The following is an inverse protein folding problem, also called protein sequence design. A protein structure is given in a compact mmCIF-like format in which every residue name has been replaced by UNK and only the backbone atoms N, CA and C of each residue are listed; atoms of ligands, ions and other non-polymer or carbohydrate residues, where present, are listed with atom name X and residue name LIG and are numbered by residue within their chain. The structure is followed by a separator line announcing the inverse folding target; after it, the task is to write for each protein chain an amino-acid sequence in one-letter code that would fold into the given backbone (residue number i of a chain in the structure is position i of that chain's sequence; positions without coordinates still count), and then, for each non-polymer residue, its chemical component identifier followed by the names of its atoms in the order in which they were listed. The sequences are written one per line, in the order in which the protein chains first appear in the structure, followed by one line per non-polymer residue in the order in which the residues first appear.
data_IF_787524069814
#
_entry.id   IF_787524069814
#
_cell.length_a   1.000
_cell.length_b   1.000
_cell.length_c   1.000
_cell.angle_alpha   90.00
_cell.angle_beta   90.00
_cell.angle_gamma   90.00
#
_symmetry.space_group_name_H-M   'P 1'
#
loop_
_entity.id
_entity.type
_entity.pdbx_description
1 polymer ?
#
# COMPACT_ATOMS: atom_id res chain seq x y z
N UNK A 1 7.53 -27.73 -8.77
CA UNK A 1 6.25 -27.87 -7.84
C UNK A 1 5.27 -27.11 -8.71
N UNK A 2 4.10 -27.72 -8.48
CA UNK A 2 2.93 -26.95 -8.97
C UNK A 2 2.87 -26.56 -7.40
N UNK A 3 1.75 -25.64 -7.52
CA UNK A 3 1.45 -24.42 -6.32
C UNK A 3 0.41 -23.87 -5.94
N UNK A 4 -0.58 -24.38 -5.36
CA UNK A 4 -1.71 -23.93 -5.21
C UNK A 4 -2.22 -22.90 -4.03
N UNK A 5 -3.31 -22.41 -4.27
CA UNK A 5 -3.71 -21.66 -3.07
C UNK A 5 -3.80 -22.29 -2.08
N UNK A 6 -3.03 -21.60 -0.71
CA UNK A 6 -3.37 -22.18 0.80
C UNK A 6 -4.05 -20.99 1.62
N UNK A 7 -5.71 -20.51 1.60
CA UNK A 7 -5.92 -19.74 2.12
C UNK A 7 -6.95 -19.94 3.61
N UNK A 8 -6.72 -19.31 4.57
CA UNK A 8 -7.05 -19.64 5.91
C UNK A 8 -7.58 -18.10 6.32
N UNK A 9 -8.30 -17.91 6.59
CA UNK A 9 -9.66 -16.49 6.68
C UNK A 9 -8.92 -15.33 5.66
N UNK A 10 -8.17 -14.20 6.08
CA UNK A 10 -7.53 -13.00 5.26
C UNK A 10 -5.90 -13.55 4.79
N UNK A 11 -5.18 -14.88 5.16
CA UNK A 11 -4.23 -15.15 5.12
C UNK A 11 -3.87 -16.37 3.91
N UNK A 12 -3.33 -16.14 3.15
CA UNK A 12 -2.47 -17.00 1.69
C UNK A 12 -1.07 -17.42 2.30
N UNK A 13 -0.77 -18.25 2.66
CA UNK A 13 0.68 -19.17 2.87
C UNK A 13 1.10 -19.33 1.87
N UNK A 14 0.95 -19.60 0.70
CA UNK A 14 1.03 -19.85 -0.41
C UNK A 14 1.16 -18.59 -1.92
N UNK A 15 2.37 -18.72 -2.23
CA UNK A 15 2.32 -17.63 -3.93
C UNK A 15 2.62 -18.18 -4.88
N UNK A 16 2.23 -17.63 -6.15
CA UNK A 16 2.46 -18.36 -7.86
C UNK A 16 3.49 -17.51 -7.90
N UNK A 17 4.66 -17.62 -8.49
CA UNK A 17 5.69 -17.09 -9.01
C UNK A 17 5.24 -16.06 -10.46
N UNK A 18 4.80 -17.05 -11.40
CA UNK A 18 4.44 -16.47 -12.22
C UNK A 18 3.23 -15.85 -12.72
N UNK A 19 2.27 -15.93 -11.51
CA UNK A 19 1.06 -15.32 -11.58
C UNK A 19 1.77 -13.82 -11.00
N UNK A 20 2.05 -13.39 -9.79
CA UNK A 20 2.90 -12.10 -9.38
C UNK A 20 3.50 -11.46 -10.74
N UNK A 21 4.31 -12.36 -11.31
CA UNK A 21 5.11 -11.86 -12.39
C UNK A 21 3.66 -10.88 -13.72
N UNK A 22 2.64 -12.01 -13.87
CA UNK A 22 1.71 -11.75 -14.77
C UNK A 22 0.69 -10.62 -14.14
N UNK A 23 0.88 -10.61 -13.00
CA UNK A 23 0.02 -9.31 -12.15
C UNK A 23 1.33 -7.99 -12.78
N UNK A 24 2.21 -8.22 -12.37
CA UNK A 24 3.31 -6.65 -12.48
C UNK A 24 2.87 -6.65 -13.69
N UNK A 25 2.96 -7.50 -15.29
CA UNK A 25 2.84 -6.57 -16.10
C UNK A 25 1.66 -6.29 -16.79
N UNK A 26 0.35 -6.64 -16.05
CA UNK A 26 -0.74 -6.30 -16.09
C UNK A 26 -1.15 -4.11 -15.77
N UNK A 27 -0.39 -4.30 -14.69
CA UNK A 27 0.08 -3.12 -14.17
C UNK A 27 0.76 -2.19 -14.78
N UNK A 28 2.05 -2.47 -15.11
CA UNK A 28 2.79 -2.20 -15.97
C UNK A 28 1.80 -1.77 -17.66
N UNK A 29 1.84 -2.49 -18.18
CA UNK A 29 0.61 -2.48 -19.66
C UNK A 29 -0.57 -1.16 -19.44
N UNK A 30 -1.46 -1.43 -18.03
CA UNK A 30 -2.62 -0.39 -17.46
C UNK A 30 -1.65 1.10 -17.81
N UNK A 31 -0.19 1.39 -16.90
CA UNK A 31 0.42 2.27 -17.34
C UNK A 31 0.70 3.26 -17.93
N UNK A 32 1.50 2.17 -19.23
CA UNK A 32 1.75 2.83 -20.82
C UNK A 32 0.74 2.93 -21.60
N UNK A 33 -0.24 2.15 -21.07
CA UNK A 33 -1.77 2.26 -22.26
C UNK A 33 -1.97 4.19 -22.07
N UNK A 34 -1.95 4.48 -20.39
CA UNK A 34 -3.03 5.77 -20.03
C UNK A 34 -1.92 6.42 -20.31
N UNK A 35 -0.32 6.38 -21.25
CA UNK A 35 1.18 7.12 -21.42
C UNK A 35 1.60 8.12 -20.56
N UNK A 36 2.31 8.88 -20.58
CA UNK A 36 3.74 9.50 -19.93
C UNK A 36 2.81 10.78 -19.02
N UNK A 37 3.26 10.77 -17.64
CA UNK A 37 3.24 11.53 -16.64
C UNK A 37 3.93 12.89 -16.60
N UNK A 38 3.44 13.67 -17.36
CA UNK A 38 4.30 14.98 -17.69
C UNK A 38 4.77 15.50 -16.35
N UNK A 39 5.76 15.82 -16.35
CA UNK A 39 6.73 16.88 -15.52
C UNK A 39 7.30 15.69 -14.38
N UNK A 40 6.36 14.36 -14.71
CA UNK A 40 7.13 13.17 -13.55
C UNK A 40 8.99 12.82 -13.10
N UNK A 41 8.69 12.66 -11.93
CA UNK A 41 9.81 12.79 -11.14
C UNK A 41 11.06 11.52 -12.35
N UNK A 42 12.17 12.03 -11.72
CA UNK A 42 13.10 11.37 -12.44
C UNK A 42 13.97 10.12 -11.77
N UNK A 43 13.85 10.10 -10.16
CA UNK A 43 14.64 9.25 -9.23
C UNK A 43 14.09 9.08 -8.36
N UNK A 44 13.47 8.13 -7.99
CA UNK A 44 12.15 8.03 -7.21
C UNK A 44 12.65 6.67 -6.09
N UNK A 45 12.44 6.96 -4.39
CA UNK A 45 12.88 6.26 -3.58
C UNK A 45 11.35 5.57 -3.12
N UNK A 46 11.35 4.57 -2.99
CA UNK A 46 9.56 3.84 -2.71
C UNK A 46 10.07 3.36 -1.59
N UNK A 47 9.70 3.54 -0.61
CA UNK A 47 9.69 3.20 1.03
C UNK A 47 8.64 1.79 1.40
N UNK A 48 8.82 1.14 1.08
CA UNK A 48 7.20 -0.27 0.96
C UNK A 48 6.99 -0.59 -0.28
N UNK A 49 8.10 -0.87 -1.39
CA UNK A 49 7.77 -0.92 -2.76
C UNK A 49 7.35 -2.24 -3.55
N UNK A 50 6.70 -3.49 -2.49
CA UNK A 50 7.10 -4.49 -2.90
C UNK A 50 5.32 -5.20 -3.26
N UNK A 51 4.68 -4.52 -2.66
CA UNK A 51 3.28 -4.75 -3.16
C UNK A 51 2.40 -3.48 -2.59
N UNK A 52 0.86 -3.81 -3.38
CA UNK A 52 -0.30 -2.90 -2.81
C UNK A 52 0.01 -1.32 -3.82
N UNK A 53 -0.08 -0.13 -3.25
CA UNK A 53 -0.11 0.96 -3.37
C UNK A 53 1.75 1.62 -3.71
N UNK A 54 2.30 1.09 -2.65
CA UNK A 54 3.74 1.23 -2.96
C UNK A 54 4.28 0.43 -4.27
N UNK A 55 4.11 -0.77 -4.83
CA UNK A 55 4.20 -1.47 -5.67
C UNK A 55 4.11 -0.51 -6.87
N UNK A 56 2.82 -0.12 -7.07
CA UNK A 56 1.85 0.96 -7.88
C UNK A 56 2.41 2.03 -8.09
N UNK A 57 3.27 3.25 -7.20
CA UNK A 57 3.89 3.73 -6.88
C UNK A 57 5.01 3.80 -7.88
N UNK A 58 6.15 2.92 -7.88
CA UNK A 58 7.30 2.34 -8.09
C UNK A 58 6.92 2.29 -9.85
N UNK A 59 6.10 1.37 -10.00
CA UNK A 59 5.54 0.85 -11.50
C UNK A 59 4.95 2.27 -12.15
N UNK A 60 4.05 3.01 -11.72
CA UNK A 60 3.71 4.24 -11.90
C UNK A 60 4.54 5.57 -12.43
N UNK A 61 5.88 5.27 -11.76
CA UNK A 61 6.71 6.04 -11.93
C UNK A 61 7.92 5.90 -13.07
N UNK A 62 8.18 4.42 -12.30
CA UNK A 62 9.26 4.02 -13.54
C UNK A 62 8.57 4.18 -15.15
N UNK A 63 7.51 3.16 -15.23
CA UNK A 63 6.84 3.09 -16.42
C UNK A 63 5.94 4.20 -16.97
N UNK A 64 5.37 5.06 -16.49
CA UNK A 64 4.58 6.17 -16.30
C UNK A 64 5.75 7.74 -16.66
N UNK A 65 6.89 7.75 -15.84
CA UNK A 65 7.93 8.86 -16.01
C UNK A 65 9.18 8.65 -16.77
N UNK A 66 9.43 7.47 -16.73
CA UNK A 66 10.66 7.37 -17.00
C UNK A 66 12.25 7.10 -16.06
N UNK A 67 11.47 7.06 -14.77
CA UNK A 67 12.47 7.49 -13.61
C UNK A 67 13.06 5.82 -12.96
N UNK A 68 14.32 6.65 -12.31
CA UNK A 68 14.66 5.60 -12.10
C UNK A 68 14.64 5.34 -10.45
N UNK A 69 14.36 4.17 -10.34
CA UNK A 69 13.95 3.54 -8.91
C UNK A 69 14.35 2.64 -8.07
N UNK A 70 14.26 3.38 -6.42
CA UNK A 70 15.17 2.43 -5.76
C UNK A 70 13.91 1.91 -4.85
N UNK A 71 13.39 0.75 -4.74
CA UNK A 71 12.76 0.17 -3.88
C UNK A 71 13.50 -0.71 -2.64
N UNK A 72 12.40 -0.15 -1.29
CA UNK A 72 12.44 -0.97 -0.08
C UNK A 72 11.20 -1.83 0.40
N UNK A 73 11.99 -3.16 0.28
CA UNK A 73 10.80 -3.61 1.34
C UNK A 73 11.08 -4.26 2.24
N UNK A 74 10.85 -5.53 2.74
CA UNK A 74 10.64 -6.55 3.65
C UNK A 74 9.91 -8.06 3.62
N UNK A 75 10.62 -8.70 2.92
CA UNK A 75 9.91 -10.12 1.53
C UNK A 75 11.00 -11.05 2.56
N UNK A 76 10.31 -12.22 2.10
CA UNK A 76 11.44 -13.65 2.49
C UNK A 76 11.04 -14.20 1.15
N UNK A 77 12.66 -14.60 0.39
CA UNK A 77 12.82 -15.03 -1.10
C UNK A 77 12.47 -16.70 -0.65
N UNK A 78 11.74 -17.26 -1.41
CA UNK A 78 11.71 -18.66 -1.91
C UNK A 78 12.63 -19.41 -1.79
N UNK A 79 12.73 -20.90 -1.93
CA UNK A 79 13.15 -22.10 -1.87
C UNK A 79 12.73 -23.06 -2.94
N UNK A 80 13.65 -24.29 -2.98
CA UNK A 80 13.55 -25.09 -3.87
C UNK A 80 12.12 -26.22 -3.48
N UNK A 81 11.54 -25.99 -1.72
CA UNK A 81 10.97 -26.71 -0.90
C UNK A 81 9.69 -25.61 -0.44
N UNK A 82 9.85 -24.34 -0.70
CA UNK A 82 8.81 -23.25 -0.08
C UNK A 82 8.65 -21.70 -1.12
N UNK A 83 7.44 -21.60 -1.04
CA UNK A 83 7.62 -20.36 -1.84
C UNK A 83 8.01 -18.92 -1.20
N UNK A 84 8.12 -17.92 -1.99
CA UNK A 84 8.43 -16.86 -1.52
C UNK A 84 7.28 -16.18 -0.61
N UNK A 85 7.29 -14.67 -0.25
CA UNK A 85 6.19 -13.91 0.04
C UNK A 85 5.47 -13.44 -1.49
N UNK A 86 4.35 -13.14 -1.80
CA UNK A 86 4.35 -12.02 -2.87
C UNK A 86 5.40 -11.08 -3.34
N UNK A 87 5.38 -10.34 -2.43
CA UNK A 87 6.07 -9.16 -3.11
C UNK A 87 7.55 -9.36 -3.25
N UNK A 88 8.36 -10.32 -2.69
CA UNK A 88 9.37 -10.85 -3.41
C UNK A 88 9.35 -11.23 -5.01
N UNK A 89 8.44 -12.04 -5.62
CA UNK A 89 8.35 -12.45 -6.47
C UNK A 89 7.76 -11.00 -7.34
N UNK A 90 6.71 -10.30 -6.97
CA UNK A 90 6.67 -8.86 -7.56
C UNK A 90 7.64 -7.71 -7.63
N UNK A 91 8.60 -8.08 -6.95
CA UNK A 91 9.75 -7.09 -7.03
C UNK A 91 10.52 -7.76 -8.04
N UNK A 92 11.15 -8.88 -7.97
CA UNK A 92 11.48 -9.99 -8.87
C UNK A 92 11.07 -9.46 -10.75
N UNK A 93 9.64 -9.45 -10.65
CA UNK A 93 9.06 -9.58 -12.04
C UNK A 93 9.06 -7.64 -12.15
N UNK A 94 9.42 -6.87 -11.42
CA UNK A 94 9.72 -5.51 -11.71
C UNK A 94 11.10 -5.11 -11.94
N UNK A 95 11.85 -5.68 -11.64
CA UNK A 95 13.32 -5.39 -11.72
C UNK A 95 13.74 -6.34 -13.02
N UNK A 96 13.31 -7.39 -13.90
CA UNK A 96 13.20 -7.93 -15.18
C UNK A 96 12.34 -6.97 -15.95
N UNK A 97 11.20 -6.65 -15.82
CA UNK A 97 10.98 -6.10 -16.83
C UNK A 97 11.64 -4.43 -16.68
N UNK A 98 11.79 -3.91 -16.06
CA UNK A 98 12.71 -2.16 -15.60
C UNK A 98 13.99 -2.88 -16.46
N UNK A 99 14.57 -3.23 -16.19
CA UNK A 99 15.93 -3.89 -16.73
C UNK A 99 15.54 -4.36 -18.47
N UNK A 100 14.25 -5.04 -19.18
CA UNK A 100 13.69 -5.03 -20.28
C UNK A 100 13.52 -3.81 -20.96
N UNK A 101 13.05 -2.81 -20.54
CA UNK A 101 13.19 -1.42 -20.62
C UNK A 101 14.24 -0.47 -20.53
N UNK A 102 15.45 -0.97 -20.40
CA UNK A 102 16.52 0.03 -19.79
C UNK A 102 16.24 0.66 -18.76
N UNK A 103 15.47 0.60 -18.23
CA UNK A 103 15.20 1.47 -16.56
C UNK A 103 16.17 1.21 -15.87
N UNK A 104 16.80 1.86 -14.80
CA UNK A 104 17.26 1.95 -13.51
C UNK A 104 16.40 1.57 -12.71
N UNK A 105 16.83 -0.29 -11.95
CA UNK A 105 15.99 -0.46 -10.50
C UNK A 105 16.99 -1.02 -9.84
N UNK A 106 16.69 -0.65 -8.52
CA UNK A 106 17.59 -1.51 -7.18
C UNK A 106 16.59 -1.45 -6.45
N UNK A 107 16.97 -2.97 -5.53
CA UNK A 107 16.55 -2.92 -4.38
C UNK A 107 17.06 -3.50 -2.62
N UNK A 108 16.11 -2.88 -1.72
CA UNK A 108 17.04 -3.08 -1.03
C UNK A 108 16.03 -4.03 0.14
N UNK A 109 16.23 -5.02 0.49
CA UNK A 109 15.31 -5.94 1.00
C UNK A 109 15.94 -6.30 2.76
N UNK A 110 15.00 -5.52 3.46
CA UNK A 110 15.61 -5.43 5.05
C UNK A 110 14.26 -4.22 5.76
N UNK A 111 14.85 -4.30 7.46
CA UNK A 111 13.76 -3.53 8.13
C UNK A 111 14.07 -1.79 7.45
N UNK A 112 13.03 -1.84 7.21
CA UNK A 112 12.95 -0.24 6.59
C UNK A 112 13.37 0.86 8.00
N UNK A 113 12.46 0.15 9.07
CA UNK A 113 12.69 1.61 10.21
C UNK A 113 14.25 1.59 10.52
N UNK A 114 15.24 0.24 10.62
CA UNK A 114 16.40 0.02 10.54
C UNK A 114 17.45 1.54 10.35
N UNK A 115 18.32 2.16 11.29
CA UNK A 115 19.32 2.77 10.84
C UNK A 115 20.59 2.20 9.51
N UNK A 116 20.17 0.86 10.02
CA UNK A 116 21.19 0.40 8.42
C UNK A 116 20.42 0.57 7.38
N UNK A 117 19.19 -0.17 7.34
CA UNK A 117 18.49 0.11 6.07
C UNK A 117 18.87 1.38 5.46
N UNK A 118 17.97 2.56 6.26
CA UNK A 118 18.41 3.99 6.00
C UNK A 118 20.21 4.46 5.85
N UNK A 119 20.47 3.98 5.84
CA UNK A 119 22.21 3.92 5.96
C UNK A 119 22.82 3.41 4.33
N UNK A 120 22.22 2.14 4.04
CA UNK A 120 22.71 1.55 2.67
C UNK A 120 21.93 1.73 1.57
N UNK A 121 20.64 2.65 1.71
CA UNK A 121 19.98 3.26 0.36
C UNK A 121 20.72 4.28 0.12
N UNK A 122 21.06 5.47 1.04
CA UNK A 122 21.82 6.44 1.07
C UNK A 122 23.39 5.93 0.24
N UNK A 123 23.86 5.38 0.60
CA UNK A 123 25.04 4.62 -0.18
C UNK A 123 24.41 4.54 -1.59
N UNK A 124 23.81 3.94 -2.05
CA UNK A 124 23.08 3.05 -3.30
C UNK A 124 23.13 4.39 -3.95
N UNK A 125 22.06 5.45 -3.05
CA UNK A 125 21.79 6.60 -4.07
C UNK A 125 22.84 7.95 -4.17
N UNK A 126 23.81 7.76 -3.35
CA UNK A 126 25.11 8.56 -4.07
C UNK A 126 25.93 7.54 -4.57
N UNK A 127 25.98 6.24 -5.04
CA UNK A 127 26.93 5.65 -5.99
C UNK A 127 26.12 5.77 -7.09
N UNK A 128 24.51 5.91 -7.57
CA UNK A 128 24.18 5.79 -8.77
C UNK A 128 23.08 6.55 -9.12
N UNK A 129 22.65 7.34 -8.01
CA UNK A 129 21.79 8.41 -8.72
C UNK A 129 22.09 9.68 -8.15
N UNK A 130 23.02 9.90 -7.48
CA UNK A 130 23.26 11.22 -6.96
C UNK A 130 22.28 11.62 -5.48
N UNK A 131 21.30 12.28 -6.15
CA UNK A 131 19.74 12.47 -5.37
C UNK A 131 18.96 12.06 -5.70
N UNK A 132 17.72 11.79 -4.82
CA UNK A 132 16.09 11.16 -5.49
C UNK A 132 15.36 12.89 -5.19
N UNK A 133 14.65 12.83 -6.56
CA UNK A 133 13.02 14.03 -6.37
C UNK A 133 12.00 13.49 -6.09
N UNK A 134 11.47 12.67 -5.71
CA UNK A 134 10.67 11.85 -4.81
C UNK A 134 10.74 10.78 -4.08
N UNK A 135 10.38 10.91 -2.80
CA UNK A 135 9.95 10.07 -1.96
C UNK A 135 8.91 9.05 -1.26
N UNK A 136 8.51 8.46 -1.85
CA UNK A 136 6.99 7.46 -1.37
C UNK A 136 7.38 6.92 -0.13
N UNK A 137 6.23 7.10 0.62
CA UNK A 137 6.51 6.40 2.09
C UNK A 137 4.95 5.43 2.41
N UNK A 138 5.40 4.31 1.76
CA UNK A 138 3.84 3.05 1.75
C UNK A 138 4.20 2.44 2.75
N UNK A 139 5.36 1.82 3.55
CA UNK A 139 4.90 0.96 4.72
C UNK A 139 3.84 0.37 5.63
N UNK A 140 3.22 -0.50 5.48
CA UNK A 140 2.01 -1.22 6.35
C UNK A 140 2.60 -2.32 6.99
N UNK A 141 2.87 -1.87 8.13
CA UNK A 141 3.97 -3.03 8.97
C UNK A 141 2.85 -3.12 10.44
N UNK A 142 2.77 -3.93 11.11
CA UNK A 142 2.09 -4.14 11.82
C UNK A 142 2.99 -3.87 13.62
N UNK A 143 4.34 -3.78 12.82
CA UNK A 143 5.41 -4.19 13.70
C UNK A 143 6.16 -2.98 13.60
N UNK A 144 6.99 -2.40 14.89
CA UNK A 144 8.24 -1.64 14.90
C UNK A 144 9.45 -1.97 15.52
N UNK A 145 10.60 -2.29 14.74
CA UNK A 145 12.00 -2.28 16.03
C UNK A 145 12.41 -1.13 15.84
N UNK A 146 12.42 -0.38 16.70
CA UNK A 146 12.88 0.81 17.74
C UNK A 146 14.44 0.78 17.39
N UNK A 147 14.42 1.37 15.78
CA UNK A 147 16.61 1.58 15.61
C UNK A 147 16.92 2.10 17.02
N UNK A 148 17.18 2.59 17.85
CA UNK A 148 18.16 3.11 19.01
C UNK A 148 17.98 1.84 19.97
N UNK A 149 16.99 1.85 20.39
CA UNK A 149 16.59 0.66 21.61
C UNK A 149 16.17 -0.80 21.14
N UNK A 150 15.90 -1.63 20.00
CA UNK A 150 16.05 -2.83 19.22
C UNK A 150 14.88 -3.06 20.03
N UNK A 151 13.44 -2.25 20.84
CA UNK A 151 12.48 -3.07 21.48
C UNK A 151 11.41 -2.86 20.18
N UNK A 152 10.45 -3.90 20.07
CA UNK A 152 9.98 -4.39 19.35
C UNK A 152 8.29 -3.67 19.51
N UNK A 153 7.68 -3.15 18.94
CA UNK A 153 6.62 -2.28 19.20
C UNK A 153 5.70 -2.88 18.19
N UNK A 154 4.45 -3.21 18.85
CA UNK A 154 3.06 -3.60 17.75
C UNK A 154 2.08 -2.88 17.98
N UNK A 155 1.36 -2.51 16.47
CA UNK A 155 0.36 -1.65 16.50
C UNK A 155 -1.19 -2.63 17.08
N UNK A 156 -2.30 -1.79 17.77
CA UNK A 156 -3.33 -2.60 17.53
C UNK A 156 -3.87 -2.10 17.04
N UNK A 157 -5.49 -2.60 16.35
CA UNK A 157 -6.52 -2.12 15.48
C UNK A 157 -7.76 -2.28 16.50
N UNK A 158 -7.65 -1.16 16.83
CA UNK A 158 -9.04 -1.12 18.31
C UNK A 158 -9.54 0.26 18.29
N UNK A 159 -10.85 0.35 18.81
CA UNK A 159 -11.40 1.42 19.26
C UNK A 159 -11.00 2.29 19.92
N UNK A 160 -11.26 3.75 20.27
CA UNK A 160 -11.13 4.16 21.44
C UNK A 160 -12.02 4.47 22.37
N UNK A 161 -12.54 4.56 23.63
CA UNK A 161 -13.68 4.76 24.41
C UNK A 161 -14.29 3.14 24.52
N UNK A 162 -15.39 3.13 23.35
CA UNK A 162 -16.53 2.45 23.75
C UNK A 162 -16.00 1.21 22.63
N UNK A 163 -16.88 -0.21 22.94
CA UNK A 163 -16.56 -1.55 22.40
C UNK A 163 -16.95 -1.15 20.95
N UNK A 164 -16.83 -1.25 19.97
CA UNK A 164 -17.46 -1.34 18.55
C UNK A 164 -18.04 -3.20 18.07
N UNK A 165 -19.20 -3.11 18.03
CA UNK A 165 -19.46 -4.35 17.18
C UNK A 165 -20.57 -3.96 15.94
N UNK A 166 -19.79 -4.61 15.16
CA UNK A 166 -20.15 -4.65 13.63
C UNK A 166 -20.43 -5.64 12.75
N UNK A 167 -21.74 -5.45 11.55
CA UNK A 167 -21.78 -6.60 10.55
C UNK A 167 -20.24 -6.77 10.42
N UNK A 168 -19.94 -8.31 9.84
CA UNK A 168 -18.59 -8.35 9.23
C UNK A 168 -19.07 -9.80 8.14
N UNK A 169 -18.06 -10.36 7.49
CA UNK A 169 -18.15 -11.55 7.03
C UNK A 169 -16.93 -12.52 7.56
N UNK A 170 -17.26 -13.57 7.93
CA UNK A 170 -15.92 -14.51 8.23
C UNK A 170 -15.93 -15.14 6.47
N UNK A 171 -15.09 -14.89 6.22
CA UNK A 171 -14.01 -15.15 4.60
C UNK A 171 -14.09 -16.76 4.73
N UNK A 172 -13.86 -17.21 5.76
CA UNK A 172 -13.90 -18.89 5.68
C UNK A 172 -14.81 -19.58 5.47
N UNK A 173 -16.04 -19.42 5.60
CA UNK A 173 -17.50 -19.96 5.62
C UNK A 173 -18.09 -18.87 5.00
N UNK A 174 -18.01 -17.85 4.27
CA UNK A 174 -19.17 -16.78 3.20
C UNK A 174 -20.23 -16.73 4.23
N UNK A 175 -20.11 -16.19 4.96
CA UNK A 175 -21.28 -16.25 6.21
C UNK A 175 -21.11 -14.44 6.82
N UNK A 176 -22.22 -13.83 6.99
CA UNK A 176 -22.19 -12.91 7.73
C UNK A 176 -21.93 -13.56 9.33
N UNK A 177 -21.42 -12.35 10.13
CA UNK A 177 -21.13 -12.79 11.39
C UNK A 177 -21.33 -11.20 11.91
N UNK A 178 -21.37 -11.12 13.58
CA UNK A 178 -21.24 -10.20 14.18
C UNK A 178 -19.70 -10.57 14.70
N UNK A 179 -19.09 -9.00 14.58
CA UNK A 179 -17.39 -8.95 14.92
C UNK A 179 -17.31 -7.91 16.04
N UNK A 180 -17.07 -8.28 17.16
CA UNK A 180 -16.77 -7.40 18.56
C UNK A 180 -15.54 -7.08 18.94
N UNK A 181 -15.34 -5.85 18.83
CA UNK A 181 -14.04 -5.39 19.02
C UNK A 181 -13.94 -4.34 20.24
N UNK A 182 -12.84 -4.59 21.31
CA UNK A 182 -12.84 -4.40 22.35
C UNK A 182 -11.68 -2.94 22.75
N UNK A 183 -12.14 -1.69 23.37
CA UNK A 183 -11.51 -0.42 23.00
C UNK A 183 -9.82 -1.19 23.82
N UNK A 184 -9.01 -0.03 23.05
CA UNK A 184 -7.73 0.51 23.22
C UNK A 184 -6.95 0.54 24.52
N UNK A 185 -6.62 0.39 25.30
CA UNK A 185 -5.14 0.65 26.51
C UNK A 185 -4.56 1.97 25.63
N UNK A 186 -4.34 2.67 26.81
CA UNK A 186 -3.02 3.70 26.44
C UNK A 186 -2.01 3.21 25.78
N UNK A 187 -1.49 2.17 26.40
CA UNK A 187 -0.19 1.99 25.87
C UNK A 187 -0.16 1.31 24.31
N UNK A 188 -1.47 0.57 23.95
CA UNK A 188 -1.98 0.60 22.14
C UNK A 188 -2.38 1.83 21.63
N UNK A 189 -2.67 2.54 22.29
CA UNK A 189 -2.54 3.98 21.26
C UNK A 189 -1.40 4.23 20.98
N UNK A 190 -0.50 4.65 22.02
CA UNK A 190 0.85 4.90 21.90
C UNK A 190 1.98 4.47 21.24
N UNK A 191 1.73 2.51 21.14
CA UNK A 191 2.26 1.96 20.26
C UNK A 191 2.06 1.94 18.89
N UNK A 192 0.58 2.47 18.38
CA UNK A 192 -0.12 2.12 17.39
C UNK A 192 0.44 3.55 16.59
N UNK A 193 0.73 5.03 17.59
CA UNK A 193 0.53 5.73 16.73
C UNK A 193 2.48 5.65 16.34
N UNK A 194 3.07 5.04 17.31
CA UNK A 194 4.50 4.58 17.70
C UNK A 194 5.42 3.67 15.94
N UNK A 195 4.29 2.99 15.31
CA UNK A 195 4.46 2.09 14.47
C UNK A 195 3.64 2.65 13.48
N UNK A 196 2.55 3.31 13.11
CA UNK A 196 1.95 3.53 11.78
C UNK A 196 1.91 4.91 11.77
N UNK A 197 2.52 5.90 13.04
CA UNK A 197 1.90 7.23 12.56
C UNK A 197 3.89 8.00 11.47
N UNK A 198 3.95 9.51 11.58
CA UNK A 198 4.73 9.66 11.13
C UNK A 198 6.26 9.56 11.54
N UNK A 199 6.63 9.68 12.30
CA UNK A 199 7.93 9.15 13.03
C UNK A 199 9.24 8.96 12.17
N UNK A 200 8.57 7.78 11.91
CA UNK A 200 9.49 6.71 10.99
C UNK A 200 9.89 7.62 9.15
N UNK A 201 8.91 8.23 8.99
CA UNK A 201 8.84 9.10 7.54
C UNK A 201 10.05 10.54 7.81
N UNK A 202 9.97 10.98 9.37
CA UNK A 202 10.62 11.98 9.49
C UNK A 202 11.92 11.27 9.56
N UNK A 203 12.13 10.44 10.02
CA UNK A 203 13.92 9.79 10.02
C UNK A 203 14.07 9.68 8.77
N UNK A 204 13.19 8.75 8.20
CA UNK A 204 13.78 8.80 6.48
C UNK A 204 14.47 10.11 5.88
N UNK A 205 13.43 11.13 5.89
CA UNK A 205 13.67 12.52 5.34
C UNK A 205 14.87 13.32 5.73
N UNK A 206 14.63 13.42 7.09
CA UNK A 206 16.12 14.21 7.68
C UNK A 206 17.65 12.90 7.71
N UNK A 207 17.56 12.30 7.50
CA UNK A 207 18.48 11.08 6.91
C UNK A 207 18.98 11.12 5.77
N UNK A 208 18.29 11.40 4.67
CA UNK A 208 18.25 11.85 3.19
C UNK A 208 18.56 13.25 3.45
N UNK A 209 18.19 14.38 3.93
CA UNK A 209 18.44 15.50 3.83
C UNK A 209 19.82 15.47 4.21
N UNK A 210 20.18 15.54 5.37
CA UNK A 210 21.41 15.20 6.19
C UNK A 210 22.25 14.59 5.40
N UNK A 211 22.12 13.25 4.14
CA UNK A 211 22.97 12.81 3.70
C UNK A 211 23.29 13.93 2.55
N UNK A 212 22.59 14.73 2.14
CA UNK A 212 23.00 15.65 1.07
C UNK A 212 22.22 14.97 -0.60
N UNK A 213 21.16 13.91 -0.15
CA UNK A 213 20.67 13.34 -1.44
C UNK A 213 19.33 13.24 -1.57
N UNK A 214 18.45 14.50 -1.15
CA UNK A 214 17.33 15.04 -1.79
C UNK A 214 17.73 15.90 -2.49
N UNK A 215 17.37 15.64 -3.86
CA UNK A 215 17.09 17.54 -4.71
C UNK A 215 16.58 18.14 -4.41
N UNK A 216 17.13 19.40 -5.02
CA UNK A 216 16.20 20.56 -5.34
C UNK A 216 14.42 20.47 -5.61
N UNK A 217 13.83 21.12 -5.02
CA UNK A 217 12.04 20.72 -5.36
C UNK A 217 11.79 19.03 -5.84
N UNK A 218 12.66 18.24 -4.20
CA UNK A 218 12.24 16.89 -4.26
C UNK A 218 10.58 16.95 -3.29
N UNK A 219 10.21 15.93 -3.57
CA UNK A 219 8.50 15.59 -3.22
C UNK A 219 8.38 14.63 -2.04
N UNK A 220 7.97 14.06 -1.09
CA UNK A 220 7.50 13.56 -0.26
C UNK A 220 5.82 13.12 -0.78
N UNK A 221 5.73 11.75 -0.16
CA UNK A 221 4.22 11.55 -0.16
C UNK A 221 4.13 10.43 0.56
N UNK A 222 3.40 10.50 1.64
CA UNK A 222 2.92 9.29 2.58
C UNK A 222 1.06 8.90 2.35
N UNK A 223 1.13 7.68 2.52
CA UNK A 223 -0.18 7.03 2.14
C UNK A 223 -1.09 6.78 3.18
N UNK A 224 -2.06 7.70 3.49
CA UNK A 224 -3.21 7.14 4.66
C UNK A 224 -4.74 6.59 4.20
N UNK A 225 -5.34 6.33 4.70
CA UNK A 225 -6.50 6.36 4.19
C UNK A 225 -7.63 6.81 5.38
N UNK A 226 -8.54 7.09 5.47
CA UNK A 226 -9.86 7.92 6.12
C UNK A 226 -10.97 7.18 6.33
N UNK A 227 -11.72 6.88 5.37
CA UNK A 227 -12.75 5.80 5.10
C UNK A 227 -14.02 6.24 5.18
N UNK A 228 -15.27 5.61 5.21
CA UNK A 228 -16.36 5.57 5.14
C UNK A 228 -16.76 5.80 6.95
N UNK A 229 -17.86 6.30 7.23
CA UNK A 229 -18.73 6.41 8.71
C UNK A 229 -19.03 4.88 9.20
N UNK A 230 -19.14 4.01 8.72
CA UNK A 230 -19.61 2.73 8.45
C UNK A 230 -17.43 1.94 9.50
N UNK A 231 -16.59 2.39 9.20
CA UNK A 231 -15.47 2.00 9.55
C UNK A 231 -14.54 3.00 10.39
N UNK A 232 -15.20 4.72 10.45
CA UNK A 232 -14.55 5.38 11.38
C UNK A 232 -14.37 4.69 13.07
N UNK A 233 -15.42 3.94 13.51
CA UNK A 233 -14.43 3.20 15.06
C UNK A 233 -13.31 2.97 14.81
N UNK A 234 -13.35 1.82 13.78
CA UNK A 234 -11.47 1.06 13.89
C UNK A 234 -10.74 2.25 13.39
N UNK A 235 -10.60 3.21 12.34
CA UNK A 235 -9.87 3.47 11.64
C UNK A 235 -9.70 5.17 11.66
N UNK A 236 -10.78 6.07 11.82
CA UNK A 236 -10.76 7.37 12.29
C UNK A 236 -11.05 7.67 13.51
N UNK A 237 -11.70 7.19 14.66
CA UNK A 237 -11.74 7.56 16.04
C UNK A 237 -11.07 6.60 16.69
N UNK A 238 -10.53 4.91 16.43
CA UNK A 238 -9.49 4.27 16.95
C UNK A 238 -8.33 4.68 16.59
N UNK A 239 -7.09 4.10 17.35
CA UNK A 239 -5.96 3.49 17.38
C UNK A 239 -5.31 4.33 15.73
N UNK A 240 -5.98 3.65 15.33
CA UNK A 240 -4.99 3.95 13.60
C UNK A 240 -5.37 5.35 13.33
N UNK A 241 -6.45 6.11 13.56
CA UNK A 241 -6.60 7.55 13.75
C UNK A 241 -5.64 8.72 14.67
N UNK A 242 -5.26 8.09 15.88
CA UNK A 242 -4.16 8.97 16.24
C UNK A 242 -3.15 8.73 15.63
N UNK A 243 -2.73 7.42 15.26
CA UNK A 243 -1.08 7.38 14.10
C UNK A 243 -1.59 8.22 12.78
N UNK A 244 -2.74 8.40 12.41
CA UNK A 244 -2.85 9.47 11.08
C UNK A 244 -2.49 10.67 11.27
N UNK A 245 -3.32 11.45 12.49
CA UNK A 245 -2.92 12.72 13.24
C UNK A 245 -1.70 12.65 13.37
N UNK A 246 -0.67 11.89 13.56
CA UNK A 246 0.68 11.93 14.24
C UNK A 246 1.34 12.32 12.23
N UNK A 247 0.54 11.47 11.25
CA UNK A 247 1.30 11.40 10.45
C UNK A 247 1.05 12.50 9.49
N UNK A 248 -0.24 13.07 10.17
CA UNK A 248 -0.47 15.13 9.43
C UNK A 248 0.30 16.10 9.97
N UNK A 249 0.99 15.57 11.33
CA UNK A 249 2.19 16.08 12.22
C UNK A 249 3.01 16.07 11.25
N UNK A 250 3.46 15.17 11.19
CA UNK A 250 4.80 14.61 10.24
C UNK A 250 4.88 15.17 8.99
N UNK A 251 3.84 15.52 7.91
CA UNK A 251 3.57 15.88 7.15
C UNK A 251 4.12 17.34 7.17
N UNK A 252 3.51 18.35 8.02
CA UNK A 252 3.42 19.35 8.32
C UNK A 252 5.35 19.67 8.85
N UNK A 253 5.91 19.02 9.50
CA UNK A 253 7.00 18.84 9.70
C UNK A 253 7.98 18.96 8.34
N UNK A 254 7.65 17.77 8.00
CA UNK A 254 8.72 18.07 6.20
C UNK A 254 9.08 18.74 5.73
N UNK A 255 7.30 18.88 5.48
CA UNK A 255 6.78 19.93 4.18
C UNK A 255 8.13 21.56 4.68
N UNK A 256 8.09 21.70 6.11
CA UNK A 256 8.54 22.86 5.97
C UNK A 256 10.43 22.63 5.86
N UNK A 257 11.05 21.62 6.01
CA UNK A 257 11.63 21.52 5.89
C UNK A 257 12.33 21.12 4.42
N UNK A 258 11.28 21.07 3.68
CA UNK A 258 11.45 21.02 2.01
C UNK A 258 11.30 22.06 1.71
N UNK A 259 10.72 23.16 2.29
CA UNK A 259 9.98 24.54 1.88
C UNK A 259 11.24 25.42 1.37
N UNK A 260 11.93 25.25 1.80
CA UNK A 260 13.59 26.43 1.30
C UNK A 260 14.34 25.83 0.47
N UNK A 261 14.01 24.90 -0.25
CA UNK A 261 14.26 24.05 -1.44
C UNK A 261 13.36 24.32 -2.39
N UNK A 262 12.10 24.39 -2.41
CA UNK A 262 11.01 24.19 -3.08
C UNK A 262 10.48 22.94 -3.23
N UNK A 263 10.51 21.94 -1.98
CA UNK A 263 9.65 20.58 -1.77
C UNK A 263 8.88 21.04 -1.24
N UNK A 264 7.77 19.73 -1.08
CA UNK A 264 6.54 19.62 -0.68
C UNK A 264 6.38 18.22 0.00
N UNK A 265 5.86 18.16 1.16
CA UNK A 265 6.07 17.16 1.76
C UNK A 265 3.96 17.02 1.72
N UNK A 266 3.18 15.78 1.46
CA UNK A 266 1.46 15.29 1.86
C UNK A 266 1.31 14.32 2.49
N UNK A 267 0.17 14.06 3.11
CA UNK A 267 -0.46 12.65 2.81
C UNK A 267 -1.20 12.32 1.87
N UNK A 268 -1.12 11.55 1.39
CA UNK A 268 -2.31 10.76 0.23
C UNK A 268 -3.13 9.93 0.63
N UNK A 269 -4.87 10.39 0.90
CA UNK A 269 -5.58 9.38 1.44
C UNK A 269 -6.08 8.83 0.39
N UNK A 270 -5.86 7.64 0.49
CA UNK A 270 -6.45 6.63 -0.57
C UNK A 270 -7.45 5.61 -0.13
N UNK A 271 -8.07 5.25 -1.24
CA UNK A 271 -9.49 4.43 -1.74
C UNK A 271 -9.03 3.29 -0.64
N UNK A 272 -10.30 2.82 -0.34
CA UNK A 272 -10.38 1.43 -0.06
C UNK A 272 -10.08 0.25 -1.34
N UNK A 273 -8.73 -0.93 -0.77
CA UNK A 273 -8.30 -1.99 -1.78
C UNK A 273 -8.21 -3.08 -1.29
N UNK A 274 -8.81 -4.03 -1.57
CA UNK A 274 -8.05 -5.14 -1.20
C UNK A 274 -6.94 -5.66 -0.87
N UNK A 275 -6.36 -5.59 -0.15
CA UNK A 275 -4.92 -5.65 0.19
C UNK A 275 -4.18 -7.37 1.58
N UNK A 276 -3.26 -7.34 1.83
CA UNK A 276 -3.17 -8.14 3.05
C UNK A 276 -3.70 -7.61 4.29
N UNK A 277 -3.09 -6.42 4.05
CA UNK A 277 -3.45 -5.51 5.84
C UNK A 277 -4.83 -5.24 5.39
N UNK A 278 -6.06 -4.49 4.48
CA UNK A 278 -7.20 -4.38 4.84
C UNK A 278 -7.76 -5.64 5.06
N UNK A 279 -7.91 -6.63 4.55
CA UNK A 279 -8.09 -7.75 4.91
C UNK A 279 -7.88 -8.12 5.96
N UNK A 280 -7.44 -8.15 6.80
CA UNK A 280 -7.40 -8.23 8.46
C UNK A 280 -8.20 -7.73 8.99
N UNK A 281 -8.53 -6.89 8.93
CA UNK A 281 -9.71 -5.69 9.57
C UNK A 281 -11.18 -6.57 9.13
N UNK A 282 -11.98 -6.77 10.07
CA UNK A 282 -13.81 -7.50 10.11
C UNK A 282 -14.04 -7.07 9.42
N UNK A 283 -14.44 -5.23 8.94
CA UNK A 283 -15.56 -5.40 9.01
C UNK A 283 -15.18 -4.79 6.83
N UNK A 284 -13.94 -4.97 6.68
CA UNK A 284 -13.37 -4.40 5.49
C UNK A 284 -13.98 -5.38 4.60
N UNK A 285 -13.70 -6.34 4.72
CA UNK A 285 -14.40 -7.40 3.25
C UNK A 285 -15.36 -6.97 3.22
N UNK A 286 -16.58 -6.88 3.94
CA UNK A 286 -17.92 -6.60 3.65
C UNK A 286 -17.91 -5.27 3.06
N UNK A 287 -17.40 -4.10 3.41
CA UNK A 287 -17.44 -2.98 3.02
C UNK A 287 -16.99 -2.63 1.83
N UNK A 288 -15.25 -2.95 1.49
CA UNK A 288 -14.75 -3.43 0.04
C UNK A 288 -15.83 -4.11 -0.82
N UNK A 289 -16.53 -5.20 -0.55
CA UNK A 289 -17.46 -5.90 -1.80
C UNK A 289 -18.15 -5.06 -2.07
N UNK A 290 -19.05 -4.63 -0.76
CA UNK A 290 -20.47 -3.53 -1.27
C UNK A 290 -19.90 -2.49 -2.12
N UNK A 291 -18.92 -1.77 -1.88
CA UNK A 291 -18.60 -0.49 -2.22
C UNK A 291 -17.96 -0.77 -3.74
N UNK A 292 -17.32 -2.05 -3.62
CA UNK A 292 -16.97 -2.09 -5.39
C UNK A 292 -18.02 -2.42 -6.39
N UNK A 293 -19.16 -3.07 -5.90
CA UNK A 293 -20.07 -3.24 -6.71
C UNK A 293 -20.83 -1.83 -7.17
N UNK A 294 -21.03 -1.43 -6.35
CA UNK A 294 -21.56 0.03 -6.47
C UNK A 294 -20.92 1.38 -7.47
N UNK A 295 -19.22 1.08 -6.55
CA UNK A 295 -18.24 1.85 -7.87
C UNK A 295 -18.08 1.51 -9.60
N UNK A 296 -17.95 -0.05 -9.47
CA UNK A 296 -18.66 -0.98 -10.57
C UNK A 296 -19.74 -0.49 -11.44
N UNK A 297 -20.86 -0.08 -10.96
CA UNK A 297 -21.65 0.20 -11.56
C UNK A 297 -21.73 1.64 -12.03
N UNK A 298 -21.36 2.98 -11.35
CA UNK A 298 -21.04 3.74 -11.73
C UNK A 298 -19.72 4.07 -13.01
N UNK A 299 -19.09 3.10 -13.19
CA UNK A 299 -17.60 3.09 -13.89
C UNK A 299 -16.70 3.67 -13.31
N UNK A 300 -16.64 3.92 -11.40
CA UNK A 300 -15.88 5.08 -10.94
C UNK A 300 -14.78 4.04 -10.38
N UNK A 301 -15.35 2.77 -10.30
CA UNK A 301 -14.18 1.66 -9.60
C UNK A 301 -12.24 1.56 -9.73
N UNK A 302 -11.40 1.39 -9.18
CA UNK A 302 -10.22 1.61 -9.27
C UNK A 302 -9.92 0.72 -8.70
N UNK A 303 -8.15 -0.09 -8.82
CA UNK A 303 -7.43 -0.76 -7.93
C UNK A 303 -6.39 0.47 -7.67
N UNK A 304 -5.36 -0.49 -6.70
CA UNK A 304 -3.91 -0.13 -6.54
C UNK A 304 -3.11 1.04 -7.72
N UNK A 305 -3.15 0.26 -8.69
CA UNK A 305 -2.61 1.02 -9.87
C UNK A 305 -3.29 2.12 -10.34
N UNK A 306 -4.87 1.86 -10.57
CA UNK A 306 -5.38 3.21 -11.57
C UNK A 306 -5.12 4.52 -10.32
N UNK A 307 -5.96 4.10 -9.43
CA UNK A 307 -5.10 5.23 -8.60
C UNK A 307 -3.86 6.02 -8.18
N UNK A 308 -3.16 5.37 -8.01
CA UNK A 308 -1.79 5.79 -8.14
C UNK A 308 -1.25 6.61 -9.46
N UNK A 309 -1.87 6.24 -10.25
CA UNK A 309 -1.25 6.32 -11.60
C UNK A 309 -2.48 7.63 -11.66
N UNK A 310 -3.42 8.14 -11.12
CA UNK A 310 -4.09 8.98 -11.70
C UNK A 310 -3.83 10.15 -10.53
N UNK A 311 -3.15 9.66 -9.05
CA UNK A 311 -2.81 10.25 -8.11
C UNK A 311 -1.08 11.31 -8.40
N UNK A 312 -0.82 10.84 -8.92
CA UNK A 312 0.76 10.97 -9.99
C UNK A 312 0.28 11.89 -11.32
N UNK A 313 -0.23 11.52 -11.49
CA UNK A 313 -0.98 12.09 -13.05
C UNK A 313 -1.43 13.91 -12.78
N UNK A 314 -2.58 13.80 -11.88
CA UNK A 314 -3.90 14.67 -11.90
C UNK A 314 -3.25 15.40 -10.85
N UNK A 315 -2.16 15.10 -9.65
CA UNK A 315 -2.18 15.58 -8.33
C UNK A 315 -0.42 16.02 -8.47
N UNK A 316 -0.01 15.01 -8.18
CA UNK A 316 1.28 15.36 -7.61
C UNK A 316 1.83 16.11 -8.29
N UNK A 317 1.73 15.48 -9.97
CA UNK A 317 2.90 16.36 -10.81
C UNK A 317 1.45 17.07 -12.11
N UNK A 318 0.44 16.90 -11.62
CA UNK A 318 -0.94 17.54 -12.36
C UNK A 318 -0.50 18.97 -12.31
N UNK A 319 -1.48 19.62 -12.67
CA UNK A 319 -1.43 21.34 -12.69
C UNK A 319 -2.28 21.59 -11.20
N UNK A 320 -2.85 20.85 -10.59
CA UNK A 320 -2.99 21.32 -9.16
C UNK A 320 -3.57 20.25 -8.32
N UNK A 321 -2.47 20.47 -7.05
CA UNK A 321 -2.67 19.49 -6.02
C UNK A 321 -3.97 19.02 -5.45
N UNK A 322 -4.76 20.15 -5.26
CA UNK A 322 -6.00 19.58 -5.20
C UNK A 322 -6.23 19.25 -3.42
N UNK A 323 -6.06 19.99 -3.07
CA UNK A 323 -5.69 19.86 -1.15
C UNK A 323 -7.01 20.07 -0.24
N UNK A 324 -6.76 19.29 0.88
CA UNK A 324 -8.05 19.45 1.65
C UNK A 324 -7.62 20.48 2.96
N UNK A 325 -8.50 20.71 3.83
CA UNK A 325 -7.85 21.79 4.76
C UNK A 325 -6.64 20.99 5.97
N UNK A 326 -6.34 19.95 5.63
CA UNK A 326 -5.43 19.82 6.08
C UNK A 326 -4.05 19.54 5.34
N UNK A 327 -4.36 20.02 4.03
CA UNK A 327 -3.46 20.16 2.85
C UNK A 327 -2.93 18.53 2.90
N UNK A 328 -4.11 17.52 2.90
CA UNK A 328 -3.79 16.25 2.12
C UNK A 328 -4.33 15.86 0.98
N UNK A 329 -3.99 15.36 -0.07
CA UNK A 329 -4.09 14.66 -1.33
C UNK A 329 -5.22 13.73 -1.21
N UNK A 330 -6.23 14.16 -1.86
CA UNK A 330 -7.50 13.42 -1.82
C UNK A 330 -7.55 12.90 -3.28
N UNK A 331 -7.46 10.81 -3.02
CA UNK A 331 -8.04 10.24 -4.06
C UNK A 331 -8.95 9.14 -3.75
N UNK A 332 -9.66 9.11 -2.23
CA UNK A 332 -10.67 8.73 -1.70
C UNK A 332 -12.14 9.56 -2.39
N UNK A 333 -11.72 10.83 -3.34
CA UNK A 333 -13.01 11.30 -3.08
C UNK A 333 -14.06 10.55 -4.18
N UNK A 334 -13.99 9.75 -5.12
CA UNK A 334 -14.85 9.08 -5.50
C UNK A 334 -15.36 8.16 -4.64
N UNK A 335 -14.87 7.71 -4.28
CA UNK A 335 -15.51 6.42 -2.95
C UNK A 335 -15.88 7.16 -2.00
N UNK A 336 -15.86 8.33 -1.55
CA UNK A 336 -16.61 9.17 -0.46
C UNK A 336 -17.95 10.47 -1.14
N UNK A 337 -18.20 9.98 -2.27
CA UNK A 337 -19.38 10.41 -3.16
C UNK A 337 -20.53 10.09 -1.96
N UNK A 338 -21.52 11.30 -2.20
CA UNK A 338 -23.02 10.85 -1.28
C UNK A 338 -23.64 9.88 -1.79
N UNK A 339 -24.11 9.53 -3.07
CA UNK A 339 -24.45 8.79 -4.41
C UNK A 339 -23.60 7.44 -3.88
N UNK A 340 -22.43 7.36 -3.11
CA UNK A 340 -22.21 5.55 -3.00
C UNK A 340 -22.24 5.89 -2.05
N UNK A 341 -22.34 6.17 -0.72
CA UNK A 341 -21.75 6.25 1.09
C UNK A 341 -23.13 5.66 1.19
N UNK A 342 -24.32 6.51 0.47
CA UNK A 342 -25.59 6.41 1.16
C UNK A 342 -26.13 5.06 0.77
N UNK A 343 -26.00 4.50 -0.51
CA UNK A 343 -26.31 3.40 -1.23
C UNK A 343 -25.38 2.54 -0.37
N UNK A 344 -24.21 2.33 0.23
CA UNK A 344 -23.73 1.70 1.22
C UNK A 344 -24.62 1.46 2.73
N UNK A 345 -24.58 2.63 3.21
CA UNK A 345 -25.81 2.68 4.54
C UNK A 345 -27.04 1.95 4.29
N UNK A 346 -27.90 2.40 3.25
CA UNK A 346 -29.24 1.99 2.98
C UNK A 346 -29.22 0.44 2.73
N UNK A 347 -27.51 -0.14 2.04
CA UNK A 347 -27.78 -1.81 1.73
C UNK A 347 -27.36 -2.24 3.25
N UNK A 348 -26.19 -1.83 4.29
CA UNK A 348 -25.88 -2.33 4.97
C UNK A 348 -26.72 -2.97 6.23
N UNK A 349 -28.15 -2.47 6.61
CA UNK A 349 -28.39 -3.24 7.59
C UNK A 349 -29.35 -4.87 6.88
N UNK A 350 -29.72 -4.39 5.76
CA UNK A 350 -30.09 -5.59 4.72
C UNK A 350 -29.38 -6.94 4.46
N UNK A 351 -27.84 -6.93 4.53
CA UNK A 351 -26.80 -7.82 4.14
C UNK A 351 -27.38 -9.15 5.23
N UNK A 352 -27.36 -10.19 4.61
CA UNK A 352 -27.29 -11.37 4.99
C UNK A 352 -26.43 -12.51 4.64
N UNK A 353 -26.65 -13.74 4.87
CA UNK A 353 -25.77 -15.03 4.34
C UNK A 353 -26.21 -14.97 3.26
N UNK A 354 -27.31 -14.80 2.55
CA UNK A 354 -27.99 -15.64 1.39
C UNK A 354 -27.63 -14.52 0.26
N UNK A 355 -27.73 -13.43 0.54
CA UNK A 355 -28.46 -12.64 -0.10
C UNK A 355 -26.65 -11.80 -0.59
N UNK A 356 -25.31 -12.10 0.23
CA UNK A 356 -24.34 -11.15 0.09
C UNK A 356 -23.51 -11.44 -0.99
N UNK A 357 -23.62 -12.47 -1.72
CA UNK A 357 -23.32 -12.56 -3.30
C UNK A 357 -23.92 -11.81 -4.00
N UNK A 358 -24.97 -11.62 -3.73
CA UNK A 358 -26.13 -11.03 -4.57
C UNK A 358 -26.09 -9.15 -4.39
N UNK A 359 -26.25 -9.19 -3.43
CA UNK A 359 -25.84 -7.18 -3.04
C UNK A 359 -24.63 -6.92 -2.49
N UNK A 360 -23.63 -7.52 -3.00
CA UNK A 360 -22.16 -7.47 -3.00
C UNK A 360 -21.69 -7.80 -4.01
N UNK A 361 -20.38 -7.41 -4.60
CA UNK A 361 -19.41 -7.87 -5.37
C UNK A 361 -18.05 -9.03 -4.41
N UNK A 362 -18.60 -9.99 -3.60
CA UNK A 362 -17.88 -10.31 -2.43
C UNK A 362 -17.35 -11.54 -3.30
N UNK A 363 -17.62 -12.15 -5.01
CA UNK A 363 -16.82 -12.67 -5.50
C UNK A 363 -15.74 -11.99 -5.85
N UNK A 364 -15.65 -10.27 -6.48
CA UNK A 364 -14.67 -10.02 -7.10
C UNK A 364 -13.82 -9.81 -5.44
N UNK A 365 -13.76 -9.91 -4.78
CA UNK A 365 -13.00 -9.30 -3.27
C UNK A 365 -12.43 -10.44 -3.10
N UNK A 366 -13.22 -11.84 -3.86
CA UNK A 366 -11.93 -13.13 -3.14
C UNK A 366 -11.16 -13.17 -4.73
N UNK A 367 -11.73 -13.10 -5.44
CA UNK A 367 -10.55 -12.90 -6.81
C UNK A 367 -9.45 -11.91 -6.84
N UNK A 368 -9.86 -10.49 -6.29
CA UNK A 368 -9.07 -9.90 -6.25
C UNK A 368 -7.67 -10.18 -4.78
N UNK A 369 -8.21 -10.72 -3.84
CA UNK A 369 -7.66 -11.30 -2.86
C UNK A 369 -6.89 -12.43 -3.26
N UNK A 370 -6.84 -13.30 -3.94
CA UNK A 370 -6.72 -14.49 -4.46
C UNK A 370 -5.12 -13.84 -5.89
N UNK A 371 -5.51 -12.78 -6.57
CA UNK A 371 -4.58 -11.90 -7.10
C UNK A 371 -3.67 -11.36 -6.60
N UNK A 372 -3.64 -11.20 -5.25
CA UNK A 372 -2.25 -10.69 -4.24
C UNK A 372 -1.54 -11.62 -4.46
N UNK A 373 -1.62 -12.81 -4.26
CA UNK A 373 -0.58 -13.92 -4.52
C UNK A 373 -0.69 -14.91 -5.88
N UNK A 374 -0.76 -14.16 -6.87
CA UNK A 374 -0.47 -14.65 -8.37
C UNK A 374 -1.40 -15.17 -8.40
N UNK A 375 -2.60 -16.13 -7.84
CA UNK A 375 -3.84 -16.74 -7.89
C UNK A 375 -5.02 -15.93 -8.80
N UNK A 376 -5.42 -16.93 -9.84
CA UNK A 376 -6.58 -16.93 -10.59
C UNK A 376 -6.48 -15.78 -12.07
N UNK A 377 -5.48 -15.73 -12.31
CA UNK A 377 -4.90 -15.46 -13.46
C UNK A 377 -5.28 -16.16 -14.83
N UNK A 378 -6.07 -15.82 -15.97
CA UNK A 378 -6.54 -16.61 -16.87
C UNK A 378 -5.66 -17.04 -17.86
N UNK A 379 -4.48 -15.91 -17.79
CA UNK A 379 -3.03 -16.46 -18.48
C UNK A 379 -2.06 -17.54 -18.02
N UNK A 380 -2.25 -17.82 -17.08
CA UNK A 380 -1.32 -18.08 -16.05
C UNK A 380 -1.76 -20.15 -15.83
N UNK A 381 -0.82 -21.07 -16.49
CA UNK A 381 -1.20 -22.60 -16.30
C UNK A 381 -0.89 -22.68 -14.71
N UNK A 382 -1.81 -23.14 -13.99
CA UNK A 382 -1.90 -23.15 -12.66
C UNK A 382 -1.31 -24.70 -12.29
N UNK A 383 -1.08 -25.51 -13.74
CA UNK A 383 -0.87 -27.13 -13.59
C UNK A 383 0.10 -27.28 -14.02
N UNK A 384 1.12 -26.39 -14.41
CA UNK A 384 2.88 -26.31 -14.60
C UNK A 384 3.69 -26.25 -13.18
N UNK A 385 5.00 -27.41 -13.10
CA UNK A 385 5.76 -27.33 -12.75
C UNK A 385 6.30 -25.99 -12.66
N UNK A 386 6.56 -25.05 -11.94
CA UNK A 386 7.21 -24.10 -11.11
C UNK A 386 8.32 -23.56 -10.19
N UNK A 387 9.40 -23.09 -10.51
CA UNK A 387 10.64 -23.03 -9.29
C UNK A 387 10.19 -22.03 -8.65
N UNK A 388 10.27 -22.39 -7.37
CA UNK A 388 9.72 -21.65 -6.13
C UNK A 388 10.96 -20.19 -6.01
N UNK A 389 12.08 -20.55 -6.14
CA UNK A 389 13.33 -20.12 -6.39
C UNK A 389 13.70 -19.45 -7.19
N UNK A 390 13.05 -18.25 -6.89
CA UNK A 390 13.50 -16.96 -8.20
C UNK A 390 14.46 -15.95 -7.13
N UNK A 391 15.41 -15.69 -8.05
CA UNK A 391 16.28 -14.87 -7.48
C UNK A 391 16.73 -13.70 -8.45
N UNK A 392 16.65 -12.01 -8.19
CA UNK A 392 16.80 -10.93 -8.76
C UNK A 392 17.98 -9.74 -8.18
N UNK A 393 18.23 -8.94 -8.43
CA UNK A 393 19.40 -7.65 -8.60
C UNK A 393 18.79 -7.03 -7.21
N UNK A 394 19.20 -7.55 -5.76
CA UNK A 394 18.73 -7.28 -4.48
C UNK A 394 19.61 -7.26 -3.78
N UNK A 395 19.87 -5.84 -2.93
CA UNK A 395 20.40 -5.89 -1.57
C UNK A 395 20.15 -6.90 -0.03
N UNK A 396 20.49 -7.57 0.45
CA UNK A 396 19.94 -8.29 1.43
C UNK A 396 20.83 -7.84 2.67
N UNK A 397 19.56 -7.44 3.57
CA UNK A 397 20.28 -6.92 5.32
C UNK A 397 20.26 -8.00 5.93
#
# INVERSE_FOLDING_TARGET
MIIKPKVRGFICTTTHPVGCEANVRRQIAYTQEQGMIANGPKRVLVIGASTGYGLASRIATAFGSGAATIGVFFEKAGSETKTATAGWYNSAAFDKAAKEAGLYAKSVNGDAFSNECRAKVIELIKADLGQIDLVVYSLASPVRKMPETGEVVRSALKPIGETYTTTAIDTNKDQIITATVEPANEEEIQNTITVMGGQDWELWMAALRDAGVLADGAKSVAYSYIGTDLTWPIYWHGTLGRAKEDLDRAATAIRGDLAAKGGTAHVAVLKSVVTQASSAIPVMPLYISMAFKIMKEKGIHEGCMEQVYRMMRTRLYGEELALDEQARIRMDDWELREDVQQTCRDLWPSITTENLSELTDYTGYKQEFLRLFGFGLVEVDYEADVNPDVKFDVVEL
#
